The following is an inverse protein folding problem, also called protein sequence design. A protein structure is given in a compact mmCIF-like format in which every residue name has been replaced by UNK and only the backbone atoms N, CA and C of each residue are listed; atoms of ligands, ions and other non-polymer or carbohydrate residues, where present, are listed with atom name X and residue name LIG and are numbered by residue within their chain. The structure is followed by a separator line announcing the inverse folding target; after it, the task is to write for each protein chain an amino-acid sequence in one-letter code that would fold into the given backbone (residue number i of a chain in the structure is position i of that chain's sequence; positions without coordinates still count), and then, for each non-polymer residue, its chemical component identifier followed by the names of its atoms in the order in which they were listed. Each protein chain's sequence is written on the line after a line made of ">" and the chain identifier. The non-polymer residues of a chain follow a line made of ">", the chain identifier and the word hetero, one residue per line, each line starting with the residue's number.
data_IF_923098914113
#
_entry.id   IF_923098914113
#
_cell.length_a   1.000
_cell.length_b   1.000
_cell.length_c   1.000
_cell.angle_alpha   90.00
_cell.angle_beta   90.00
_cell.angle_gamma   90.00
#
_symmetry.space_group_name_H-M   'P 1'
#
loop_
_entity.id
_entity.type
_entity.pdbx_description
1 polymer ?
#
# COMPACT_ATOMS: atom_id res chain seq x y z
N UNK A 1 -5.90 -6.06 -2.85
CA UNK A 1 -5.25 -5.52 -1.94
C UNK A 1 -4.56 -3.98 -1.62
N UNK A 2 -4.12 -3.33 -3.79
CA UNK A 2 -3.88 -2.35 -3.91
C UNK A 2 -4.28 -0.71 -2.97
N UNK A 3 -6.03 -1.01 -2.82
CA UNK A 3 -6.34 0.42 -2.40
C UNK A 3 -6.05 0.39 -0.55
N UNK A 4 -5.60 -0.71 -0.29
CA UNK A 4 -5.27 -0.75 1.42
C UNK A 4 -3.47 -1.02 1.33
N UNK A 5 -2.83 -1.05 0.18
CA UNK A 5 -1.45 -1.02 0.15
C UNK A 5 -1.37 0.49 0.10
N UNK A 6 -2.07 1.13 -1.37
CA UNK A 6 -1.78 2.76 -1.55
C UNK A 6 -2.43 3.65 -0.20
N UNK A 7 -3.11 3.33 0.10
CA UNK A 7 -3.46 3.69 1.67
C UNK A 7 -2.22 3.82 2.84
N UNK A 8 -1.72 2.51 2.90
CA UNK A 8 -0.46 2.05 4.27
C UNK A 8 0.65 2.90 3.30
N UNK A 9 1.12 3.54 1.71
CA UNK A 9 2.46 4.46 1.68
C UNK A 9 1.59 5.59 1.61
N UNK A 10 0.91 6.32 2.43
CA UNK A 10 0.48 7.39 3.60
C UNK A 10 0.71 7.46 4.39
N UNK A 11 1.65 6.42 5.17
CA UNK A 11 1.95 6.47 6.63
C UNK A 11 0.36 5.59 7.40
N UNK A 12 -0.38 5.50 6.61
CA UNK A 12 -1.64 4.45 7.42
C UNK A 12 -1.11 2.87 7.87
N UNK A 13 -1.96 2.13 8.47
CA UNK A 13 -1.50 0.88 8.49
C UNK A 13 -3.42 0.12 8.90
N UNK A 14 -4.02 0.23 7.76
CA UNK A 14 -5.17 0.10 7.79
C UNK A 14 -5.48 -1.59 7.48
N UNK A 15 -6.76 -1.86 8.26
CA UNK A 15 -7.50 -3.61 7.71
C UNK A 15 -7.81 -3.73 6.32
N UNK A 16 -8.00 -4.93 5.86
CA UNK A 16 -8.48 -4.74 4.36
C UNK A 16 -9.79 -4.31 4.39
N UNK A 17 -10.60 -3.90 5.38
CA UNK A 17 -11.96 -3.82 5.14
C UNK A 17 -11.99 -1.97 4.80
N UNK A 18 -11.20 -1.49 5.38
CA UNK A 18 -10.46 0.02 5.46
C UNK A 18 -10.33 0.14 3.72
N UNK A 19 -9.62 -1.00 3.11
CA UNK A 19 -9.23 -1.13 1.53
C UNK A 19 -9.94 -1.11 0.75
N UNK A 20 -11.39 -2.31 1.24
CA UNK A 20 -12.99 -1.96 0.40
C UNK A 20 -13.17 -0.94 0.34
N UNK A 21 -13.46 0.07 1.26
CA UNK A 21 -14.16 1.35 1.37
C UNK A 21 -13.19 2.20 0.68
N UNK A 22 -11.81 2.50 0.48
CA UNK A 22 -11.33 3.16 -0.18
C UNK A 22 -11.20 3.12 -1.56
N UNK A 23 -11.78 1.52 -2.00
CA UNK A 23 -11.86 1.13 -3.26
C UNK A 23 -13.14 1.49 -3.86
N UNK A 24 -14.63 1.56 -3.01
CA UNK A 24 -15.71 2.10 -3.32
C UNK A 24 -15.49 3.21 -3.66
N UNK A 25 -14.76 4.37 -2.21
CA UNK A 25 -14.89 5.58 -2.13
C UNK A 25 -13.90 6.16 -3.93
N UNK A 26 -13.02 5.41 -4.05
CA UNK A 26 -12.44 5.73 -5.55
C UNK A 26 -13.05 5.77 -6.94
N UNK A 27 -13.74 4.59 -6.88
CA UNK A 27 -14.90 4.56 -7.78
C UNK A 27 -16.07 5.22 -7.84
N UNK A 28 -16.09 6.02 -6.63
CA UNK A 28 -17.65 6.88 -6.27
C UNK A 28 -17.34 7.88 -6.62
N UNK A 29 -16.02 8.34 -6.33
CA UNK A 29 -15.02 9.90 -6.87
C UNK A 29 -15.28 10.00 -8.04
N UNK A 30 -14.39 8.84 -9.25
CA UNK A 30 -14.60 8.56 -10.43
C UNK A 30 -15.80 8.39 -11.05
N UNK A 31 -16.86 8.46 -10.91
CA UNK A 31 -18.27 8.36 -11.08
C UNK A 31 -18.98 10.25 -10.83
N UNK A 32 -18.50 10.94 -10.05
CA UNK A 32 -18.83 12.02 -9.28
C UNK A 32 -20.13 12.09 -8.27
N UNK A 33 -20.21 10.67 -7.94
CA UNK A 33 -21.51 10.29 -7.16
C UNK A 33 -21.26 11.07 -5.48
N UNK A 34 -19.67 10.82 -4.96
CA UNK A 34 -18.91 12.07 -4.12
C UNK A 34 -18.71 12.74 -4.94
N UNK A 35 -18.58 14.30 -4.41
CA UNK A 35 -18.04 15.41 -4.80
C UNK A 35 -17.06 15.55 -4.17
N UNK A 36 -15.81 16.41 -4.86
CA UNK A 36 -14.28 16.80 -4.26
C UNK A 36 -13.93 17.04 -2.95
N UNK A 37 -14.98 18.06 -3.00
CA UNK A 37 -14.97 19.00 -1.17
C UNK A 37 -16.20 18.19 -0.06
N UNK A 38 -17.05 17.06 -0.67
CA UNK A 38 -17.67 16.29 0.62
C UNK A 38 -17.28 16.06 1.37
N UNK A 39 -17.22 16.18 2.82
CA UNK A 39 -16.63 15.79 3.98
C UNK A 39 -17.18 14.21 3.95
N UNK A 40 -16.27 13.14 3.90
CA UNK A 40 -16.42 11.66 3.94
C UNK A 40 -15.46 11.15 4.88
N UNK A 41 -16.19 10.64 5.63
CA UNK A 41 -15.70 9.61 6.58
C UNK A 41 -15.40 8.49 6.14
N UNK A 42 -14.43 7.43 6.32
CA UNK A 42 -14.34 5.75 5.84
C UNK A 42 -14.32 5.35 7.38
N UNK A 43 -14.95 4.57 7.69
CA UNK A 43 -14.94 3.66 9.04
C UNK A 43 -13.84 2.68 9.03
N UNK A 44 -13.22 2.45 10.07
CA UNK A 44 -12.03 1.14 10.11
C UNK A 44 -12.52 0.43 11.49
N UNK A 45 -13.27 -0.94 11.04
CA UNK A 45 -13.89 -1.43 12.09
C UNK A 45 -12.42 -2.25 12.68
N UNK A 46 -11.52 -2.51 12.39
CA UNK A 46 -10.49 -3.20 12.93
C UNK A 46 -9.00 -2.44 13.09
N UNK A 47 -8.16 -2.65 13.87
CA UNK A 47 -6.71 -2.12 14.01
C UNK A 47 -5.72 -3.21 12.75
N UNK A 48 -4.91 -2.14 11.54
CA UNK A 48 -4.07 -3.17 11.19
C UNK A 48 -3.55 -4.35 11.50
N UNK A 49 -2.66 -3.85 12.60
CA UNK A 49 -2.11 -5.19 13.24
C UNK A 49 -2.15 -6.59 13.63
N UNK A 50 -4.07 -6.45 13.11
CA UNK A 50 -4.47 -8.03 13.34
C UNK A 50 -4.25 -8.56 12.02
N UNK A 51 -3.56 -8.11 11.10
CA UNK A 51 -3.67 -8.31 8.87
C UNK A 51 -2.18 -8.24 9.04
N UNK A 52 -1.20 -8.29 10.12
CA UNK A 52 0.44 -8.18 9.61
C UNK A 52 0.68 -9.03 8.47
N UNK A 53 0.35 -10.51 8.58
CA UNK A 53 0.39 -11.80 7.45
C UNK A 53 -0.11 -11.23 6.05
N UNK A 54 -1.14 -10.73 5.92
CA UNK A 54 -1.82 -10.81 4.69
C UNK A 54 -0.67 -9.45 3.75
N UNK A 55 -0.25 -8.67 5.08
CA UNK A 55 0.78 -6.86 3.86
C UNK A 55 1.54 -7.72 3.73
N UNK A 56 2.51 -8.66 4.86
CA UNK A 56 3.85 -9.63 3.84
C UNK A 56 3.53 -10.01 3.33
N UNK A 57 2.71 -11.18 3.15
CA UNK A 57 2.63 -12.03 1.88
C UNK A 57 2.06 -11.05 0.83
N UNK A 58 1.41 -9.32 0.44
CA UNK A 58 1.09 -8.91 -0.68
C UNK A 58 2.62 -7.90 -0.95
N UNK A 59 3.68 -7.58 -0.02
CA UNK A 59 4.72 -7.39 -0.29
C UNK A 59 5.95 -7.53 -1.15
N UNK A 60 5.85 -8.99 -0.16
CA UNK A 60 6.72 -10.30 -0.55
C UNK A 60 6.06 -11.07 -2.27
N UNK A 61 5.30 -10.38 -2.81
CA UNK A 61 4.09 -10.81 -3.63
C UNK A 61 3.76 -12.83 -3.60
N UNK A 62 3.58 -12.72 -2.49
CA UNK A 62 3.22 -14.46 -2.72
C UNK A 62 1.38 -14.28 -2.73
N UNK A 63 1.49 -14.08 -2.91
CA UNK A 63 -0.60 -14.25 -3.20
C UNK A 63 -0.99 -14.67 -4.35
N UNK A 64 -1.03 -15.85 -4.67
CA UNK A 64 -1.49 -16.38 -6.11
C UNK A 64 -2.64 -15.74 -6.53
N UNK A 65 -2.48 -15.47 -7.80
CA UNK A 65 -3.67 -15.11 -8.52
C UNK A 65 -3.55 -13.43 -8.67
N UNK A 66 -2.98 -12.54 -7.47
CA UNK A 66 -2.97 -11.44 -7.28
C UNK A 66 -1.48 -10.34 -7.79
N UNK A 67 -1.54 -9.61 -9.18
CA UNK A 67 -0.72 -8.64 -9.15
C UNK A 67 -0.74 -7.54 -7.53
N UNK A 68 0.26 -8.02 -7.59
CA UNK A 68 0.54 -6.31 -6.36
C UNK A 68 1.57 -5.69 -6.68
N UNK A 69 0.35 -4.60 -7.11
CA UNK A 69 1.31 -3.76 -7.95
C UNK A 69 1.61 -2.56 -6.93
N UNK A 70 1.45 -2.43 -5.63
CA UNK A 70 2.55 -1.55 -4.39
C UNK A 70 3.09 -2.36 -3.72
N UNK A 71 3.67 -3.52 -4.05
CA UNK A 71 4.70 -4.45 -3.09
C UNK A 71 6.54 -3.90 -3.38
N UNK A 72 6.54 -3.37 -1.91
CA UNK A 72 8.19 -2.78 -1.18
C UNK A 72 8.30 -3.76 -0.72
N UNK A 73 9.23 -4.92 -1.29
CA UNK A 73 10.04 -6.03 -0.83
C UNK A 73 12.08 -5.10 -0.63
N UNK A 74 11.89 -5.58 0.56
CA UNK A 74 13.58 -5.58 0.93
C UNK A 74 14.13 -5.33 -0.39
N UNK A 75 15.02 -4.57 -0.75
CA UNK A 75 15.97 -4.97 -1.61
C UNK A 75 17.37 -5.81 -1.27
N UNK A 76 17.75 -6.68 -1.72
CA UNK A 76 18.90 -7.57 -1.13
C UNK A 76 20.57 -6.80 -1.51
N UNK A 77 21.29 -6.62 -0.76
CA UNK A 77 22.43 -5.79 -1.61
C UNK A 77 23.42 -6.23 -0.74
N UNK A 78 25.01 -6.71 -1.44
CA UNK A 78 25.92 -6.42 -0.50
C UNK A 78 26.70 -5.93 0.46
N UNK A 79 26.65 -6.94 1.70
CA UNK A 79 27.71 -6.14 2.53
C UNK A 79 28.72 -5.29 2.39
N UNK A 80 28.80 -4.38 0.85
CA UNK A 80 29.99 -3.52 -0.07
C UNK A 80 29.24 -2.13 -0.04
N UNK A 81 30.12 -1.06 0.76
CA UNK A 81 29.57 0.60 0.65
C UNK A 81 29.86 1.04 -1.09
N UNK A 82 29.70 0.13 -1.89
CA UNK A 82 29.97 0.83 -3.02
C UNK A 82 28.35 0.00 -3.73
N UNK A 83 28.58 -0.94 -3.38
CA UNK A 83 26.85 -1.58 -3.56
C UNK A 83 26.04 -0.88 -3.23
N UNK A 84 25.82 -0.67 -1.46
CA UNK A 84 24.94 -0.01 -0.97
C UNK A 84 24.69 1.63 -1.46
N UNK A 85 25.75 2.26 -1.73
CA UNK A 85 25.67 3.72 -2.55
C UNK A 85 25.13 3.46 -3.81
N UNK A 86 25.04 2.61 -4.61
CA UNK A 86 24.73 2.20 -5.95
C UNK A 86 23.10 2.65 -5.61
N UNK A 87 22.42 1.38 -4.51
CA UNK A 87 21.12 1.10 -4.85
C UNK A 87 20.45 2.62 -4.31
N UNK A 88 21.22 3.09 -3.44
CA UNK A 88 20.48 4.37 -2.95
C UNK A 88 20.45 5.30 -4.20
N UNK A 89 21.66 5.84 -4.68
CA UNK A 89 21.14 6.71 -5.67
C UNK A 89 20.30 6.60 -6.56
N UNK A 90 20.20 5.15 -7.32
CA UNK A 90 19.49 4.36 -7.91
C UNK A 90 17.96 4.70 -7.82
N UNK A 91 17.83 4.74 -6.41
CA UNK A 91 16.41 4.24 -5.54
C UNK A 91 15.61 5.62 -5.37
N UNK A 92 16.59 6.82 -5.01
CA UNK A 92 16.65 8.04 -4.36
C UNK A 92 16.56 9.34 -5.63
N UNK A 93 17.39 8.77 -6.74
CA UNK A 93 18.15 9.45 -7.80
C UNK A 93 18.96 10.41 -7.30
N UNK A 94 19.39 10.70 -6.08
CA UNK A 94 20.66 11.43 -5.48
C UNK A 94 21.54 10.87 -5.48
#
# INVERSE_FOLDING_TARGET
>A
MDAAARADLTGMFNCPHTGVALAALTKLRERQVIGPNDRTVVVSTAHGLKFTQSKVSYHAQEIPGLTSKYANPPTPVKEDLGAVMDVLKSKFNI
#
